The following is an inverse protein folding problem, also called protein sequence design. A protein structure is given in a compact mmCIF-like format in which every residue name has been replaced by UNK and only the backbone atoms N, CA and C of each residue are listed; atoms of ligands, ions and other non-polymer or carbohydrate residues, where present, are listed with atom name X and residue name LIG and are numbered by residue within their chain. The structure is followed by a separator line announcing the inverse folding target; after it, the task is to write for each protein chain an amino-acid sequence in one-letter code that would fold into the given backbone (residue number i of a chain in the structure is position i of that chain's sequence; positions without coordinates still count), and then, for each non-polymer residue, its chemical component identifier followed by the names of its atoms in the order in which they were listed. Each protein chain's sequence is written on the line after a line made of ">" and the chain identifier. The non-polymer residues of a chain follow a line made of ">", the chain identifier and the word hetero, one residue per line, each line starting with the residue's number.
data_IF_704485846028
#
_entry.id   IF_704485846028
#
_cell.length_a   1.000
_cell.length_b   1.000
_cell.length_c   1.000
_cell.angle_alpha   90.00
_cell.angle_beta   90.00
_cell.angle_gamma   90.00
#
_symmetry.space_group_name_H-M   'P 1'
#
loop_
_entity.id
_entity.type
_entity.pdbx_description
1 polymer ?
#
# COMPACT_ATOMS: atom_id res chain seq x y z
N UNK A 1 15.66 -4.06 13.16
CA UNK A 1 14.82 -2.53 12.87
C UNK A 1 13.82 -2.31 12.51
N UNK A 2 12.68 -1.67 13.64
CA UNK A 2 11.54 -1.61 13.30
C UNK A 2 10.80 -0.76 12.94
N UNK A 3 10.22 -0.43 11.87
CA UNK A 3 9.71 1.00 11.43
C UNK A 3 8.19 0.35 10.78
N UNK A 4 7.34 1.78 10.67
CA UNK A 4 5.72 1.78 10.17
C UNK A 4 6.24 2.84 8.99
N UNK A 5 5.83 2.87 7.67
CA UNK A 5 5.23 3.92 6.96
C UNK A 5 3.71 3.89 6.95
N UNK A 6 2.91 5.29 6.66
CA UNK A 6 1.68 5.77 6.68
C UNK A 6 1.88 6.28 5.77
N UNK A 7 0.83 6.53 4.61
CA UNK A 7 0.82 8.16 3.47
C UNK A 7 -0.63 7.94 2.58
N UNK A 8 -0.70 8.42 1.87
CA UNK A 8 -1.99 8.43 0.67
C UNK A 8 -1.74 7.90 -0.52
N UNK A 9 -2.36 6.54 -0.92
CA UNK A 9 -1.26 6.60 -2.62
C UNK A 9 -1.87 7.26 -3.79
N UNK A 10 -1.03 7.57 -4.59
CA UNK A 10 -1.62 8.77 -5.46
C UNK A 10 -3.09 8.01 -6.39
N UNK A 11 -4.21 9.06 -5.66
CA UNK A 11 -5.33 8.96 -7.07
C UNK A 11 -5.30 10.07 -7.70
N UNK A 12 -6.10 9.76 -8.99
CA UNK A 12 -6.63 10.90 -9.80
C UNK A 12 -7.63 11.24 -9.36
N UNK A 13 -7.57 12.82 -8.33
CA UNK A 13 -8.95 13.74 -8.59
C UNK A 13 -9.34 14.25 -10.12
N UNK A 14 -10.68 14.12 -10.45
CA UNK A 14 -11.18 14.54 -11.59
C UNK A 14 -10.64 14.33 -12.58
N UNK A 15 -11.28 13.24 -13.53
CA UNK A 15 -11.05 13.27 -14.74
C UNK A 15 -12.04 14.24 -15.53
N UNK A 16 -11.84 15.11 -15.84
CA UNK A 16 -12.79 16.35 -16.15
C UNK A 16 -13.07 15.76 -17.75
N UNK A 17 -14.06 14.90 -18.13
CA UNK A 17 -14.72 14.18 -19.27
C UNK A 17 -15.92 14.97 -18.94
N UNK A 18 -16.13 15.59 -19.67
CA UNK A 18 -17.99 16.04 -19.82
C UNK A 18 -18.38 15.39 -20.84
N UNK A 19 -18.87 14.03 -20.31
CA UNK A 19 -19.35 12.97 -21.29
C UNK A 19 -20.87 12.55 -20.34
N UNK A 20 -22.13 12.95 -21.35
CA UNK A 20 -23.16 12.96 -20.67
C UNK A 20 -23.51 11.23 -20.24
N UNK A 21 -23.88 11.45 -19.04
CA UNK A 21 -23.83 9.53 -18.09
C UNK A 21 -22.91 9.29 -17.91
N UNK A 22 -21.41 9.50 -18.15
CA UNK A 22 -20.34 9.41 -17.09
C UNK A 22 -20.60 9.51 -15.22
N UNK A 23 -19.75 8.35 -14.55
CA UNK A 23 -19.72 8.11 -13.38
C UNK A 23 -19.43 9.65 -13.14
N UNK A 24 -20.22 9.97 -11.71
CA UNK A 24 -19.44 11.51 -10.80
C UNK A 24 -17.84 11.45 -10.59
N UNK A 25 -16.75 12.32 -10.20
CA UNK A 25 -15.54 11.83 -10.10
C UNK A 25 -15.45 11.80 -8.29
N UNK A 26 -15.65 10.31 -8.25
CA UNK A 26 -14.96 10.30 -6.96
C UNK A 26 -14.06 11.01 -6.10
N UNK A 27 -14.21 11.45 -5.02
CA UNK A 27 -13.44 12.41 -3.89
C UNK A 27 -12.60 11.42 -2.86
N UNK A 28 -12.79 10.25 -3.39
CA UNK A 28 -12.55 9.38 -2.13
C UNK A 28 -10.81 9.43 -1.70
N UNK A 29 -10.43 9.33 -1.17
CA UNK A 29 -9.18 8.86 -0.83
C UNK A 29 -8.30 7.82 -0.21
N UNK A 30 -7.61 6.99 -0.78
CA UNK A 30 -6.98 5.83 0.00
C UNK A 30 -5.66 6.07 0.56
N UNK A 31 -6.17 4.88 1.94
CA UNK A 31 -4.76 4.70 2.54
C UNK A 31 -3.66 3.84 2.49
N UNK A 32 -2.48 3.76 2.53
CA UNK A 32 -1.45 3.26 3.01
C UNK A 32 -0.85 2.65 4.19
N UNK A 33 -0.62 1.80 4.89
CA UNK A 33 -0.19 1.50 5.84
C UNK A 33 0.76 0.48 5.55
N UNK A 34 2.25 0.68 6.22
CA UNK A 34 3.02 -0.75 5.79
C UNK A 34 4.02 -0.61 7.38
N UNK A 35 4.09 -1.76 7.76
CA UNK A 35 4.81 -2.36 8.73
C UNK A 35 5.96 -3.24 8.53
N UNK A 36 7.66 -3.09 8.43
CA UNK A 36 8.33 -3.70 8.36
C UNK A 36 9.33 -4.27 9.53
N UNK A 37 9.90 -5.37 9.29
CA UNK A 37 11.34 -5.55 10.91
C UNK A 37 12.27 -5.94 10.13
N UNK A 38 13.05 -5.26 10.19
CA UNK A 38 14.45 -5.77 9.56
C UNK A 38 15.50 -6.94 11.24
N UNK A 39 15.08 -8.07 10.78
CA UNK A 39 15.84 -9.28 11.20
C UNK A 39 17.01 -9.02 10.87
N UNK A 40 18.53 -8.81 11.84
CA UNK A 40 20.19 -9.34 11.09
C UNK A 40 20.00 -10.87 12.30
N UNK A 41 20.10 -11.82 10.92
CA UNK A 41 20.27 -13.35 11.05
C UNK A 41 21.93 -13.42 11.44
N UNK A 42 22.56 -12.82 11.07
CA UNK A 42 24.23 -12.48 10.93
C UNK A 42 24.55 -11.47 10.50
N UNK A 43 26.04 -11.44 10.34
CA UNK A 43 26.89 -10.48 9.38
C UNK A 43 26.69 -10.63 7.88
N UNK A 44 26.17 -11.15 7.50
CA UNK A 44 25.96 -11.90 6.08
C UNK A 44 24.50 -11.76 5.71
N UNK A 45 23.40 -11.94 6.49
CA UNK A 45 22.02 -12.81 6.15
C UNK A 45 21.26 -11.22 6.78
N UNK A 46 20.36 -10.71 6.26
CA UNK A 46 19.25 -10.12 6.88
C UNK A 46 18.28 -10.47 6.29
N UNK A 47 16.73 -10.58 7.25
CA UNK A 47 15.75 -10.93 6.95
C UNK A 47 14.84 -9.92 7.35
N UNK A 48 13.84 -9.43 6.82
CA UNK A 48 12.97 -8.09 6.19
C UNK A 48 11.66 -8.26 5.81
N UNK A 49 10.91 -8.68 6.92
CA UNK A 49 9.48 -8.87 6.90
C UNK A 49 8.57 -7.85 6.54
N UNK A 50 7.55 -7.18 5.60
CA UNK A 50 6.81 -6.17 5.63
C UNK A 50 5.71 -6.84 5.47
N UNK A 51 4.24 -5.72 5.85
CA UNK A 51 3.15 -6.29 6.34
C UNK A 51 2.91 -4.74 5.42
N UNK A 52 1.59 -4.99 3.97
CA UNK A 52 1.09 -3.51 3.21
C UNK A 52 -0.22 -3.99 3.52
N UNK A 53 -0.93 -2.70 4.43
CA UNK A 53 -2.65 -2.83 4.07
C UNK A 53 -2.75 -1.52 3.17
N UNK A 54 -3.48 -1.49 2.15
CA UNK A 54 -4.86 -0.59 1.35
C UNK A 54 -5.53 -0.69 1.62
N UNK A 55 -6.45 0.82 2.13
CA UNK A 55 -7.51 0.91 1.83
C UNK A 55 -8.75 1.06 0.90
N UNK A 56 -9.63 0.58 0.37
CA UNK A 56 -9.99 0.78 -1.10
C UNK A 56 -10.45 1.94 -1.37
N UNK A 57 -9.81 2.55 -2.27
CA UNK A 57 -10.13 3.62 -2.60
C UNK A 57 -11.83 4.17 -3.40
N UNK A 58 -12.70 3.02 -3.53
CA UNK A 58 -13.67 3.42 -4.00
C UNK A 58 -15.05 3.17 -3.44
N UNK A 59 -15.24 2.74 -2.09
CA UNK A 59 -16.12 2.13 -1.29
C UNK A 59 -17.16 1.88 -2.02
N UNK A 60 -17.27 1.27 -3.41
CA UNK A 60 -17.85 0.09 -4.14
C UNK A 60 -18.00 -1.09 -2.66
N UNK A 61 -19.27 -1.29 -2.64
CA UNK A 61 -19.66 -2.67 -1.00
C UNK A 61 -19.07 -3.82 -1.38
N UNK A 62 -18.11 -4.01 -2.08
CA UNK A 62 -17.08 -4.95 -2.53
C UNK A 62 -15.91 -5.14 -2.96
N UNK A 63 -15.72 -3.85 -2.73
CA UNK A 63 -13.96 -4.40 -2.70
C UNK A 63 -13.15 -4.18 -1.07
N UNK A 64 -12.61 -5.55 -0.97
CA UNK A 64 -12.09 -5.94 0.01
C UNK A 64 -10.32 -5.37 0.46
N UNK A 65 -10.68 -5.13 0.89
CA UNK A 65 -9.45 -3.87 2.03
C UNK A 65 -7.88 -5.37 1.80
N UNK A 66 -7.19 -4.40 0.87
CA UNK A 66 -5.78 -5.51 0.42
C UNK A 66 -4.70 -4.93 1.55
N UNK A 67 -4.69 -6.72 1.90
CA UNK A 67 -3.36 -6.97 2.68
C UNK A 67 -2.35 -7.98 2.17
N UNK A 68 -1.36 -7.05 1.53
CA UNK A 68 0.35 -7.27 1.05
C UNK A 68 1.25 -8.05 2.28
N UNK A 69 1.70 -9.48 1.95
CA UNK A 69 2.74 -9.71 2.87
C UNK A 69 3.93 -9.96 1.89
N UNK A 70 5.07 -9.36 2.74
CA UNK A 70 6.19 -9.42 1.56
C UNK A 70 7.53 -10.14 2.52
N UNK A 71 8.47 -10.52 2.15
CA UNK A 71 9.68 -10.90 2.93
C UNK A 71 10.99 -10.61 1.86
N UNK A 72 11.66 -9.82 2.57
CA UNK A 72 13.11 -9.21 1.76
C UNK A 72 14.03 -10.10 2.65
N UNK A 73 14.87 -10.87 1.61
CA UNK A 73 15.92 -11.82 2.44
C UNK A 73 17.21 -10.87 1.65
N UNK A 74 18.54 -10.16 2.17
CA UNK A 74 19.66 -9.85 1.96
C UNK A 74 20.51 -10.38 2.42
N UNK A 75 21.73 -10.80 1.20
CA UNK A 75 22.38 -11.99 1.40
C UNK A 75 24.16 -11.08 1.08
N UNK A 76 25.10 -11.20 1.96
CA UNK A 76 26.20 -9.97 1.53
C UNK A 76 27.59 -11.10 1.93
N UNK A 77 28.46 -11.04 0.65
CA UNK A 77 29.32 -12.03 0.33
C UNK A 77 30.84 -11.31 -0.04
#
# INVERSE_FOLDING_TARGET
>A
MLGILAGVVPYSRNNFAFIPGAPLPSNNTSFLAEVFYRLQVNDRISITPSLIYVDDPYNVRSLDDSLIGAIRTTFSF
#
